data_IF_990359645256
#
_entry.id   IF_990359645256
#
_cell.length_a   1.000
_cell.length_b   1.000
_cell.length_c   1.000
_cell.angle_alpha   90.00
_cell.angle_beta   90.00
_cell.angle_gamma   90.00
#
_symmetry.space_group_name_H-M   'P 1'
#
loop_
_entity.id
_entity.type
_entity.pdbx_description
1 polymer ?
#
# COMPACT_ATOMS: atom_id res chain seq x y z
N UNK A 1 -2.54 19.93 21.59
CA UNK A 1 -3.67 19.33 21.60
C UNK A 1 -4.35 18.82 20.56
N UNK A 2 -4.31 19.46 19.50
CA UNK A 2 -4.77 19.58 17.94
C UNK A 2 -4.12 18.18 17.20
N UNK A 3 -2.72 18.35 17.59
CA UNK A 3 -1.36 17.13 16.83
C UNK A 3 -1.88 15.87 16.93
N UNK A 4 -2.70 15.54 18.68
CA UNK A 4 -2.83 14.30 18.79
C UNK A 4 -3.81 13.43 18.34
N UNK A 5 -4.90 14.62 18.22
CA UNK A 5 -6.39 14.49 17.16
C UNK A 5 -6.15 13.22 16.05
N UNK A 6 -4.91 14.27 14.99
CA UNK A 6 -4.77 13.82 13.80
C UNK A 6 -4.39 12.51 13.44
N UNK A 7 -3.25 11.82 14.31
CA UNK A 7 -2.78 10.78 14.15
C UNK A 7 -3.38 9.37 14.26
N UNK A 8 -4.61 9.94 14.88
CA UNK A 8 -5.89 8.55 14.98
C UNK A 8 -6.65 8.42 13.95
N UNK A 9 -6.75 9.19 12.98
CA UNK A 9 -7.70 8.81 11.75
C UNK A 9 -7.16 8.83 10.49
N UNK A 10 -6.46 8.17 10.61
CA UNK A 10 -5.86 7.55 9.61
C UNK A 10 -6.20 6.00 8.69
N UNK A 11 -7.28 5.98 8.66
CA UNK A 11 -7.98 4.86 7.90
C UNK A 11 -9.60 5.26 7.63
N UNK A 12 -9.72 5.31 6.77
CA UNK A 12 -11.90 5.41 6.22
C UNK A 12 -12.15 4.52 5.50
N UNK A 13 -13.53 4.59 5.52
CA UNK A 13 -14.40 2.93 4.98
C UNK A 13 -15.62 4.07 4.03
N UNK A 14 -16.09 3.33 2.88
CA UNK A 14 -17.15 3.48 2.23
C UNK A 14 -18.39 3.43 3.09
N UNK A 15 -19.15 4.42 3.13
CA UNK A 15 -19.95 5.03 4.39
C UNK A 15 -21.07 3.90 4.84
N UNK A 16 -21.78 3.07 3.49
CA UNK A 16 -22.72 2.43 3.71
C UNK A 16 -22.72 0.92 4.11
N UNK A 17 -21.27 0.89 4.09
CA UNK A 17 -20.52 -0.60 4.56
C UNK A 17 -20.25 -0.15 5.91
N UNK A 18 -20.25 0.86 6.28
CA UNK A 18 -19.43 1.05 8.30
C UNK A 18 -21.08 1.10 8.93
N UNK A 19 -22.13 1.28 8.53
CA UNK A 19 -23.29 1.09 9.29
C UNK A 19 -23.22 -0.18 9.51
N UNK A 20 -23.62 -0.98 8.73
CA UNK A 20 -23.74 -2.08 8.71
C UNK A 20 -22.79 -3.32 9.90
N UNK A 21 -21.25 -3.23 9.60
CA UNK A 21 -20.93 -3.47 10.74
C UNK A 21 -19.73 -3.33 11.95
N UNK A 22 -20.20 -1.83 12.06
CA UNK A 22 -20.41 -1.07 13.43
C UNK A 22 -21.12 -2.15 14.13
N UNK A 23 -22.47 -2.62 14.01
CA UNK A 23 -23.42 -3.19 14.79
C UNK A 23 -23.12 -4.48 15.46
N UNK A 24 -21.83 -5.40 14.54
CA UNK A 24 -21.41 -6.52 14.76
C UNK A 24 -20.14 -6.51 15.93
N UNK A 25 -19.24 -5.28 16.28
CA UNK A 25 -18.61 -4.92 16.44
C UNK A 25 -17.99 -5.11 18.26
N UNK A 26 -19.02 -5.37 18.83
CA UNK A 26 -18.58 -5.84 20.22
C UNK A 26 -18.05 -7.24 21.05
N UNK A 27 -17.66 -8.00 19.57
CA UNK A 27 -16.31 -9.13 20.15
C UNK A 27 -15.03 -8.46 20.24
N UNK A 28 -15.13 -8.84 21.34
CA UNK A 28 -13.00 -7.95 21.66
C UNK A 28 -12.51 -9.41 21.14
N UNK A 29 -11.37 -8.87 19.98
CA UNK A 29 -10.87 -9.95 19.21
C UNK A 29 -9.25 -9.75 19.86
N UNK A 30 -8.87 -10.36 20.43
CA UNK A 30 -7.30 -9.98 21.01
C UNK A 30 -6.71 -10.41 19.57
N UNK A 31 -5.56 -9.26 20.23
CA UNK A 31 -4.61 -8.47 19.12
C UNK A 31 -3.83 -9.34 18.74
N UNK A 32 -3.51 -10.55 18.78
CA UNK A 32 -3.15 -11.41 19.11
C UNK A 32 -3.07 -12.38 17.77
N UNK A 33 -4.35 -12.30 17.87
CA UNK A 33 -5.44 -13.23 16.76
C UNK A 33 -5.69 -12.86 15.41
N UNK A 34 -5.20 -11.41 15.46
CA UNK A 34 -5.24 -11.19 14.40
C UNK A 34 -4.34 -11.49 13.13
N UNK A 35 -4.89 -11.64 11.72
CA UNK A 35 -4.07 -12.42 10.82
C UNK A 35 -2.84 -11.21 10.36
N UNK A 36 -1.66 -11.39 9.78
CA UNK A 36 -1.15 -10.59 9.52
C UNK A 36 -1.00 -11.09 7.95
N UNK A 37 -1.43 -9.69 7.54
CA UNK A 37 -1.76 -9.62 6.01
C UNK A 37 -0.72 -9.60 5.38
N UNK A 38 0.03 -10.03 4.03
CA UNK A 38 0.65 -9.16 3.18
C UNK A 38 0.25 -8.78 2.25
N UNK A 39 0.86 -7.29 2.27
CA UNK A 39 0.43 -6.10 1.16
C UNK A 39 1.36 -5.56 0.31
N UNK A 40 0.68 -5.92 -1.03
CA UNK A 40 1.45 -5.51 -2.21
C UNK A 40 1.25 -4.23 -2.37
N UNK A 41 2.32 -3.37 -2.47
CA UNK A 41 2.44 -1.74 -3.35
C UNK A 41 2.27 -1.83 -4.46
N UNK A 42 1.65 -1.75 -5.33
CA UNK A 42 1.50 -1.24 -6.67
C UNK A 42 2.18 0.73 -7.29
N UNK A 43 2.71 0.26 -7.56
CA UNK A 43 3.44 1.51 -8.11
C UNK A 43 4.03 1.65 -9.73
N UNK A 44 3.20 2.33 -10.62
CA UNK A 44 3.34 2.80 -11.48
C UNK A 44 4.52 4.30 -11.67
N UNK A 45 5.41 4.29 -12.35
CA UNK A 45 6.43 5.51 -11.91
C UNK A 45 7.09 5.94 -13.67
N UNK A 46 7.12 7.16 -13.72
CA UNK A 46 8.26 7.74 -15.42
C UNK A 46 8.99 9.13 -14.71
N UNK A 47 10.01 8.61 -14.99
CA UNK A 47 10.70 9.83 -14.96
C UNK A 47 11.44 10.46 -13.56
N UNK A 48 11.35 9.56 -12.79
CA UNK A 48 11.26 9.63 -11.09
C UNK A 48 11.76 8.71 -10.12
N UNK A 49 12.65 8.38 -10.87
CA UNK A 49 14.07 6.91 -9.79
C UNK A 49 14.00 7.51 -8.65
N UNK A 50 14.16 8.81 -7.78
CA UNK A 50 14.96 9.12 -6.59
C UNK A 50 13.51 9.19 -6.10
N UNK A 51 12.01 9.36 -6.54
CA UNK A 51 10.72 8.93 -5.72
C UNK A 51 10.67 8.14 -5.31
N UNK A 52 11.32 6.69 -6.33
CA UNK A 52 10.82 5.05 -5.79
C UNK A 52 12.04 5.22 -4.72
N UNK A 53 13.41 5.78 -4.27
CA UNK A 53 13.85 5.32 -3.36
C UNK A 53 13.69 5.76 -2.30
N UNK A 54 12.84 7.00 -2.27
CA UNK A 54 12.26 7.65 -1.13
C UNK A 54 11.08 6.75 -0.68
N UNK A 55 9.88 6.68 -1.36
CA UNK A 55 8.90 5.80 -1.12
C UNK A 55 9.90 4.31 -0.50
N UNK A 56 10.87 3.69 -1.07
CA UNK A 56 11.87 2.39 -0.19
C UNK A 56 11.81 2.46 0.60
N UNK A 57 12.32 3.99 1.30
CA UNK A 57 13.08 4.48 3.15
C UNK A 57 11.91 4.51 3.24
N UNK A 58 11.16 5.03 3.12
CA UNK A 58 9.75 5.95 4.34
C UNK A 58 9.29 4.29 4.22
N UNK A 59 9.18 3.69 3.38
CA UNK A 59 8.21 1.74 3.97
C UNK A 59 9.49 1.59 4.78
N UNK A 60 10.50 0.95 4.51
CA UNK A 60 11.61 0.79 5.35
C UNK A 60 11.59 1.27 6.89
N UNK A 61 11.84 2.72 7.00
CA UNK A 61 10.81 2.91 8.52
C UNK A 61 9.71 2.96 8.79
N UNK A 62 9.06 2.95 8.40
CA UNK A 62 7.49 3.13 8.68
C UNK A 62 6.87 2.04 9.15
N UNK A 63 7.48 1.00 8.26
CA UNK A 63 6.95 -0.78 8.88
C UNK A 63 7.61 -1.57 9.73
N UNK A 64 6.32 -2.01 10.26
CA UNK A 64 6.45 -3.17 11.33
C UNK A 64 7.21 -4.22 11.06
N UNK A 65 6.91 -4.81 10.40
CA UNK A 65 7.07 -6.00 9.80
C UNK A 65 7.44 -6.12 8.20
N UNK A 66 8.55 -5.75 7.95
CA UNK A 66 8.69 -5.66 6.91
C UNK A 66 8.84 -6.82 5.54
N UNK A 67 9.43 -7.58 6.09
CA UNK A 67 9.13 -9.03 5.10
C UNK A 67 8.11 -9.19 4.95
N UNK A 68 6.98 -8.76 4.93
CA UNK A 68 5.48 -8.84 4.46
C UNK A 68 4.97 -8.02 2.80
N UNK A 69 5.86 -7.05 2.94
CA UNK A 69 5.59 -5.84 2.05
C UNK A 69 6.22 -6.16 1.02
N UNK A 70 5.68 -5.86 -0.24
CA UNK A 70 6.08 -6.48 -1.57
C UNK A 70 5.64 -4.92 -2.24
N UNK A 71 6.72 -4.43 -2.91
CA UNK A 71 6.80 -2.95 -3.51
C UNK A 71 6.58 -3.53 -4.95
N UNK A 72 6.01 -3.07 -6.00
CA UNK A 72 6.02 -3.61 -7.37
C UNK A 72 5.73 -2.49 -8.09
N UNK A 73 7.36 -2.29 -8.79
CA UNK A 73 7.35 -0.97 -9.56
C UNK A 73 7.00 -1.65 -11.32
N UNK A 74 6.15 -0.59 -11.35
CA UNK A 74 6.28 -0.49 -13.21
C UNK A 74 6.82 0.14 -13.62
N UNK A 75 7.33 0.48 -14.54
CA UNK A 75 8.30 1.58 -15.35
C UNK A 75 8.19 1.57 -17.00
N UNK A 76 7.61 2.13 -18.04
CA UNK A 76 7.51 2.43 -19.31
C UNK A 76 8.54 2.50 -20.35
N UNK A 77 8.92 1.43 -20.81
CA UNK A 77 10.21 0.72 -21.48
C UNK A 77 10.72 2.03 -22.11
N UNK A 78 10.49 3.20 -22.92
CA UNK A 78 10.69 4.30 -23.46
C UNK A 78 10.42 5.28 -22.84
N UNK A 79 10.81 5.19 -21.46
CA UNK A 79 11.53 5.95 -19.97
C UNK A 79 12.88 6.08 -20.32
N UNK A 80 13.14 7.35 -20.28
CA UNK A 80 14.79 7.66 -20.59
C UNK A 80 15.80 7.31 -19.39
N UNK A 81 15.31 7.06 -18.09
CA UNK A 81 15.30 6.85 -16.92
C UNK A 81 15.52 5.38 -16.47
N UNK A 82 15.11 4.62 -17.45
CA UNK A 82 14.76 2.85 -17.14
C UNK A 82 16.34 2.80 -16.91
N UNK A 83 17.28 2.58 -16.79
CA UNK A 83 19.05 1.88 -16.64
C UNK A 83 18.56 2.94 -15.00
N UNK A 84 18.70 4.04 -14.70
CA UNK A 84 18.75 4.78 -13.29
C UNK A 84 17.77 3.75 -12.51
N UNK A 85 16.64 3.65 -13.24
CA UNK A 85 15.62 2.79 -11.91
C UNK A 85 16.30 1.07 -11.44
N UNK A 86 16.77 0.60 -12.81
CA UNK A 86 17.57 -0.95 -12.19
C UNK A 86 18.95 -0.75 -11.62
N UNK A 87 19.60 0.45 -11.61
CA UNK A 87 20.83 0.77 -11.15
C UNK A 87 20.57 1.10 -9.73
N UNK A 88 19.43 2.02 -8.99
CA UNK A 88 18.98 2.58 -8.03
C UNK A 88 18.29 1.22 -6.99
N UNK A 89 17.39 0.60 -7.93
CA UNK A 89 16.69 -0.78 -6.65
C UNK A 89 17.92 -1.99 -6.83
N UNK A 90 18.91 -2.15 -7.52
CA UNK A 90 20.13 -2.69 -7.08
C UNK A 90 20.76 -2.92 -6.03
N UNK A 91 20.99 -1.59 -6.06
CA UNK A 91 21.95 -0.52 -5.04
C UNK A 91 20.90 -0.80 -3.48
N UNK A 92 19.89 -0.75 -3.51
CA UNK A 92 19.01 -0.65 -2.69
C UNK A 92 18.82 -2.21 -2.17
N UNK A 93 18.42 -3.48 -3.39
CA UNK A 93 18.79 -4.52 -2.36
C UNK A 93 20.20 -5.33 -2.34
N UNK A 94 20.73 -4.58 -2.20
CA UNK A 94 22.52 -4.97 -2.33
C UNK A 94 22.22 -4.30 -0.57
N UNK A 95 21.43 -3.68 -0.33
CA UNK A 95 22.69 -2.95 1.01
C UNK A 95 21.04 -3.46 1.95
N UNK A 96 21.94 -4.35 3.17
CA UNK A 96 21.05 -5.13 3.85
C UNK A 96 19.95 -5.08 5.22
N UNK A 97 20.46 -3.49 4.95
CA UNK A 97 19.06 -2.56 5.89
C UNK A 97 17.80 -2.05 5.89
N UNK A 98 17.82 -2.77 3.81
CA UNK A 98 16.66 -2.71 3.54
C UNK A 98 16.03 -3.81 3.51
N UNK A 99 14.76 -4.27 4.05
CA UNK A 99 14.04 -5.79 4.18
C UNK A 99 12.64 -5.74 2.89
N UNK A 100 12.30 -4.40 2.41
CA UNK A 100 11.38 -4.28 1.55
C UNK A 100 11.36 -5.26 0.38
N UNK A 101 10.64 -6.23 -0.28
CA UNK A 101 10.73 -7.18 -0.78
C UNK A 101 10.32 -6.25 -2.56
N UNK A 102 11.45 -5.64 -3.12
CA UNK A 102 11.26 -4.48 -4.26
C UNK A 102 11.03 -5.37 -5.54
N UNK A 103 10.27 -5.24 -6.29
CA UNK A 103 10.29 -5.54 -7.85
C UNK A 103 10.12 -4.48 -8.78
N UNK A 104 10.84 -4.79 -9.74
CA UNK A 104 11.15 -4.04 -10.97
C UNK A 104 10.24 -4.79 -11.97
N UNK A 105 9.30 -3.85 -12.85
CA UNK A 105 8.77 -4.59 -14.10
C UNK A 105 8.84 -3.38 -14.82
N UNK A 106 9.10 -3.79 -15.92
CA UNK A 106 9.88 -3.22 -17.45
C UNK A 106 8.24 -3.58 -18.50
N UNK A 107 8.11 -2.38 -19.13
CA UNK A 107 7.04 -2.80 -19.91
C UNK A 107 6.64 -1.69 -21.05
N UNK A 108 5.42 -2.07 -21.79
CA UNK A 108 5.08 -0.79 -23.16
C UNK A 108 4.11 0.17 -22.19
N UNK A 109 4.53 1.25 -22.60
CA UNK A 109 3.35 2.87 -21.87
C UNK A 109 2.31 2.11 -22.00
N UNK A 110 1.50 2.68 -20.42
CA UNK A 110 0.23 2.46 -20.45
C UNK A 110 -0.65 3.43 -19.69
N UNK A 111 -1.79 3.39 -19.43
CA UNK A 111 -2.44 4.37 -18.44
C UNK A 111 -2.42 3.42 -16.76
N UNK A 112 -2.11 4.57 -16.03
CA UNK A 112 -1.91 4.40 -14.59
C UNK A 112 -3.04 3.23 -14.01
N UNK A 113 -4.34 2.90 -14.64
CA UNK A 113 -5.30 2.38 -14.12
C UNK A 113 -5.03 0.74 -15.03
N UNK A 114 -4.28 0.90 -15.75
CA UNK A 114 -3.66 -0.03 -16.84
C UNK A 114 -2.45 -1.10 -15.96
N UNK A 115 -2.02 -0.11 -15.44
CA UNK A 115 -0.42 -0.31 -14.85
C UNK A 115 -0.94 -1.13 -13.64
N UNK A 116 -1.68 -0.74 -12.70
CA UNK A 116 -2.44 -1.26 -11.20
C UNK A 116 -2.63 -2.15 -11.15
N UNK A 117 -3.43 -2.72 -12.59
CA UNK A 117 -4.54 -3.62 -12.87
C UNK A 117 -3.08 -5.64 -13.44
N UNK A 118 -2.25 -4.62 -14.18
CA UNK A 118 -1.28 -5.97 -14.40
C UNK A 118 -0.10 -5.75 -13.21
N UNK A 119 0.05 -5.05 -12.56
CA UNK A 119 0.83 -5.24 -11.41
C UNK A 119 -0.33 -5.86 -10.00
N UNK A 120 -1.29 -5.91 -10.18
CA UNK A 120 -2.30 -6.89 -8.72
C UNK A 120 -2.61 -8.10 -9.84
N UNK A 121 -2.28 -8.11 -10.82
CA UNK A 121 -2.38 -9.67 -11.40
C UNK A 121 -0.87 -10.47 -10.79
N UNK A 122 0.33 -9.78 -11.08
CA UNK A 122 1.41 -10.40 -10.44
C UNK A 122 1.66 -10.69 -9.14
N UNK A 123 0.72 -9.24 -8.46
CA UNK A 123 0.95 -9.47 -7.00
C UNK A 123 1.06 -11.01 -6.28
N UNK A 124 1.51 -11.32 -4.70
CA UNK A 124 1.18 -12.24 -4.05
C UNK A 124 0.43 -11.49 -2.92
N UNK A 125 0.37 -10.30 -2.81
CA UNK A 125 -0.28 -9.50 -1.15
C UNK A 125 -1.99 -9.93 -1.34
N UNK A 126 -2.33 -10.16 0.28
CA UNK A 126 -3.43 -10.38 -0.11
C UNK A 126 -4.32 -9.07 0.30
N UNK A 127 -3.78 -7.46 0.49
CA UNK A 127 -3.55 -6.76 0.47
C UNK A 127 -3.24 -5.87 -0.62
N UNK A 128 -4.01 -5.21 -1.57
CA UNK A 128 -3.65 -4.21 -3.22
C UNK A 128 -3.65 -2.82 -2.54
N UNK A 129 -2.25 -2.37 -2.36
CA UNK A 129 -2.61 -1.34 -2.04
C UNK A 129 -2.07 0.09 -3.40
N UNK A 130 -3.01 0.58 -4.23
CA UNK A 130 -2.66 1.24 -5.07
C UNK A 130 -1.93 2.44 -4.82
N UNK A 131 -0.59 2.76 -5.04
CA UNK A 131 0.23 3.89 -4.90
C UNK A 131 0.96 4.62 -5.86
N UNK A 132 1.27 5.59 -5.36
CA UNK A 132 2.42 6.73 -6.55
C UNK A 132 3.83 6.74 -6.06
N UNK A 133 4.63 7.29 -7.27
CA UNK A 133 5.96 7.16 -6.56
C UNK A 133 6.43 7.97 -5.73
N UNK A 134 5.42 9.17 -5.45
CA UNK A 134 5.90 10.44 -5.06
C UNK A 134 5.16 10.32 -3.16
N UNK A 135 4.55 9.63 -2.48
CA UNK A 135 3.94 8.86 -1.93
C UNK A 135 5.74 9.47 -1.02
N UNK A 136 4.85 8.88 0.35
CA UNK A 136 5.92 9.06 1.84
C UNK A 136 4.91 8.67 2.79
N UNK A 137 5.53 6.89 3.30
CA UNK A 137 4.43 6.75 3.92
C UNK A 137 4.58 6.99 5.51
N UNK A 138 4.68 7.97 6.57
CA UNK A 138 5.64 8.58 7.81
C UNK A 138 4.84 7.74 9.00
N UNK A 139 3.52 7.11 8.88
CA UNK A 139 3.44 6.78 10.18
C UNK A 139 3.89 5.19 10.42
N UNK A 140 4.29 5.07 11.33
CA UNK A 140 4.77 4.26 12.33
C UNK A 140 4.38 2.76 12.60
N UNK A 141 4.39 1.65 11.83
CA UNK A 141 3.87 0.51 12.38
C UNK A 141 2.29 0.98 11.52
N UNK A 142 2.14 1.63 10.23
CA UNK A 142 0.61 1.50 9.71
C UNK A 142 0.25 0.14 9.13
N UNK A 143 1.53 -1.17 8.85
CA UNK A 143 0.79 -2.37 8.31
C UNK A 143 0.27 -3.26 9.68
N UNK A 144 0.63 -3.07 10.73
CA UNK A 144 -0.29 -3.04 11.62
C UNK A 144 -1.59 -2.59 12.01
N UNK A 145 -1.66 -1.38 11.56
CA UNK A 145 -3.19 -0.21 11.67
C UNK A 145 -3.46 -1.21 10.76
N UNK A 146 -3.28 -1.39 9.76
CA UNK A 146 -3.81 -2.15 8.51
C UNK A 146 -4.62 -3.58 8.84
N UNK A 147 -3.60 -3.59 9.32
CA UNK A 147 -4.40 -5.91 9.68
C UNK A 147 -5.90 -5.49 10.55
N UNK A 148 -5.47 -3.91 11.84
CA UNK A 148 -6.97 -4.08 12.97
C UNK A 148 -7.83 -3.89 11.85
N UNK A 149 -7.74 -2.93 11.14
CA UNK A 149 -8.91 -2.09 10.17
C UNK A 149 -9.39 -3.57 9.23
N UNK A 150 -8.34 -4.72 8.71
CA UNK A 150 -8.93 -5.49 7.54
C UNK A 150 -9.64 -6.75 8.58
N UNK A 151 -9.39 -6.62 10.01
CA UNK A 151 -9.71 -7.46 10.59
C UNK A 151 -11.23 -7.17 11.03
N UNK A 152 -11.58 -6.39 10.61
CA UNK A 152 -13.21 -6.24 10.78
C UNK A 152 -13.76 -6.28 9.94
N UNK A 153 -13.68 -6.92 8.35
CA UNK A 153 -14.46 -7.53 7.38
C UNK A 153 -13.79 -9.04 7.13
N UNK A 154 -15.21 -10.31 7.84
CA UNK A 154 -14.79 -10.91 7.85
C UNK A 154 -15.04 -11.82 6.54
N UNK A 155 -15.19 -11.56 5.62
CA UNK A 155 -15.88 -11.75 4.33
C UNK A 155 -14.71 -11.58 3.19
N UNK A 156 -13.53 -10.99 3.90
CA UNK A 156 -12.40 -10.48 3.19
C UNK A 156 -12.37 -9.92 1.77
N UNK A 157 -13.42 -9.27 2.07
CA UNK A 157 -13.55 -7.70 0.80
C UNK A 157 -14.02 -6.20 1.18
N UNK A 158 -12.51 -5.54 0.80
CA UNK A 158 -12.88 -4.78 1.41
C UNK A 158 -12.40 -3.81 0.63
N UNK A 159 -12.60 -2.32 1.07
CA UNK A 159 -11.81 -0.93 -0.31
C UNK A 159 -11.33 0.19 1.17
N UNK A 160 -10.54 0.28 1.26
CA UNK A 160 -9.78 1.06 2.38
C UNK A 160 -8.90 2.09 2.06
N UNK A 161 -8.79 3.21 2.45
CA UNK A 161 -7.86 4.32 2.48
C UNK A 161 -6.98 5.39 3.43
N UNK A 162 -6.00 5.20 3.23
CA UNK A 162 -5.14 6.16 4.26
C UNK A 162 -5.90 7.97 3.85
N UNK A 163 -5.97 8.26 5.21
CA UNK A 163 -6.02 10.02 5.23
C UNK A 163 -4.76 10.24 4.66
N UNK A 164 -4.77 11.21 3.82
CA UNK A 164 -3.14 11.70 3.22
C UNK A 164 -2.63 13.20 3.79
N UNK A 165 -4.14 13.74 4.77
CA UNK A 165 -4.38 14.55 6.13
C UNK A 165 -4.35 16.03 5.07
N UNK A 166 -4.50 15.92 3.63
CA UNK A 166 -4.87 17.22 2.81
C UNK A 166 -6.28 17.46 2.45
N UNK A 167 -7.18 15.99 1.88
CA UNK A 167 -8.10 16.37 1.48
C UNK A 167 -9.45 15.70 2.56
N UNK A 168 -9.44 15.26 3.85
CA UNK A 168 -9.87 14.69 4.33
C UNK A 168 -10.84 13.40 4.15
N UNK A 169 -11.74 12.94 4.92
CA UNK A 169 -12.54 11.95 4.58
C UNK A 169 -13.39 11.29 3.08
N UNK A 170 -13.11 13.42 2.46
CA UNK A 170 -13.89 13.06 0.84
C UNK A 170 -13.43 12.33 -0.04
N UNK A 171 -11.85 12.16 -0.22
CA UNK A 171 -11.65 11.59 -1.17
C UNK A 171 -10.81 10.09 -1.12
N UNK A 172 -10.86 8.87 -1.41
CA UNK A 172 -10.21 8.12 -1.39
C UNK A 172 -8.59 8.02 -1.71
N UNK A 173 -7.44 8.75 -2.15
CA UNK A 173 -6.56 8.70 -2.72
C UNK A 173 -5.99 7.30 -2.08
N UNK A 174 -5.19 6.28 -3.52
CA UNK A 174 -4.39 5.32 -3.04
C UNK A 174 -5.44 4.16 -2.25
N UNK A 175 -6.37 3.64 -2.90
CA UNK A 175 -6.98 2.55 -2.08
C UNK A 175 -6.46 1.73 -2.11
N UNK A 176 -6.83 0.57 -0.74
CA UNK A 176 -6.36 -0.87 -0.66
C UNK A 176 -7.74 -1.42 -0.84
N UNK A 177 -7.09 -2.45 -1.28
CA UNK A 177 -8.71 -3.87 -1.83
C UNK A 177 -7.95 -4.94 -1.87
N UNK A 178 -8.79 -5.96 -0.96
CA UNK A 178 -8.48 -6.98 -0.90
C UNK A 178 -7.95 -7.81 -2.03
N UNK A 179 -7.15 -8.94 -2.45
CA UNK A 179 -7.24 -9.57 -3.47
C UNK A 179 -8.56 -10.27 -3.93
N UNK A 180 -8.96 -10.60 -2.83
CA UNK A 180 -10.11 -11.54 -3.22
C UNK A 180 -11.38 -10.42 -4.26
N UNK A 181 -11.34 -9.17 -3.10
CA UNK A 181 -12.30 -8.57 -4.16
C UNK A 181 -11.77 -8.49 -5.76
N UNK A 182 -10.56 -8.00 -5.65
CA UNK A 182 -10.09 -7.70 -7.24
C UNK A 182 -9.85 -9.00 -7.88
N UNK A 183 -10.19 -10.14 -7.51
CA UNK A 183 -10.64 -11.82 -8.29
C UNK A 183 -11.72 -11.56 -8.66
N UNK A 184 -13.05 -10.64 -8.23
CA UNK A 184 -14.54 -10.89 -8.45
C UNK A 184 -15.07 -9.98 -9.17
N UNK A 185 -14.45 -8.87 -9.04
CA UNK A 185 -14.84 -7.58 -9.94
C UNK A 185 -13.73 -7.35 -11.45
#
# INVERSE_FOLDING_TARGET
INRLKTQLRGIFYFPIIYQYRTLKRNLSINKSDIKKNKISILVPSRGRPDNIVRLIKSLNHSSKIKSRIELIIYVDNDDEKVNCYKEKINNIKLDSKYEINTHLIIGEPKSISKSWNDLAEKSTGDALMMGNDDCIIDTKGWDEILDDEISKFPDEIYCIWFDDGMRSYMYGDFPIVSKKWFTIV
#
